data_IF_856958726732
#
_entry.id   IF_856958726732
#
_cell.length_a   1.000
_cell.length_b   1.000
_cell.length_c   1.000
_cell.angle_alpha   90.00
_cell.angle_beta   90.00
_cell.angle_gamma   90.00
#
_symmetry.space_group_name_H-M   'P 1'
#
loop_
_entity.id
_entity.type
_entity.pdbx_description
1 polymer ?
#
# COMPACT_ATOMS: atom_id res chain seq x y z
N UNK A 1 1.77 -15.58 -9.71
CA UNK A 1 0.97 -14.74 -9.04
C UNK A 1 0.41 -13.99 -10.07
N UNK A 2 -1.09 -13.94 -10.21
CA UNK A 2 -1.90 -13.62 -10.87
C UNK A 2 -1.52 -11.71 -11.24
N UNK A 3 -1.73 -11.96 -12.63
CA UNK A 3 -1.43 -10.43 -13.24
C UNK A 3 -2.39 -9.54 -12.89
N UNK A 4 -3.74 -10.03 -12.90
CA UNK A 4 -4.92 -9.24 -12.23
C UNK A 4 -5.10 -8.63 -11.08
N UNK A 5 -4.36 -9.12 -10.03
CA UNK A 5 -4.44 -9.31 -8.38
C UNK A 5 -3.24 -7.87 -8.22
N UNK A 6 -1.65 -8.22 -9.34
CA UNK A 6 -1.02 -7.31 -9.13
C UNK A 6 -1.22 -6.24 -9.23
N UNK A 7 -2.11 -6.00 -10.46
CA UNK A 7 -2.47 -4.64 -10.92
C UNK A 7 -3.60 -4.00 -10.24
N UNK A 8 -4.12 -4.28 -9.60
CA UNK A 8 -5.09 -4.40 -8.74
C UNK A 8 -4.76 -3.67 -7.44
N UNK A 9 -3.53 -4.63 -6.63
CA UNK A 9 -3.55 -4.29 -5.24
C UNK A 9 -1.81 -2.93 -5.25
N UNK A 10 -1.18 -3.55 -6.06
CA UNK A 10 0.05 -2.62 -6.26
C UNK A 10 -0.25 -1.11 -5.96
N UNK A 11 -1.12 -0.06 -7.03
CA UNK A 11 -1.41 0.95 -6.60
C UNK A 11 -2.12 1.16 -5.36
N UNK A 12 -2.90 0.71 -4.79
CA UNK A 12 -3.38 0.63 -3.49
C UNK A 12 -2.88 -0.10 -2.19
N UNK A 13 -1.84 -0.56 -2.01
CA UNK A 13 -0.85 -1.08 -1.15
C UNK A 13 0.16 -0.29 -0.92
N UNK A 14 0.74 0.48 -1.85
CA UNK A 14 2.01 1.52 -2.08
C UNK A 14 1.03 2.82 -1.68
N UNK A 15 -0.17 2.88 -1.81
CA UNK A 15 -0.76 4.03 -0.71
C UNK A 15 -1.62 3.39 0.66
N UNK A 16 -1.71 2.71 0.64
CA UNK A 16 -2.42 2.65 1.81
C UNK A 16 -1.64 2.11 3.10
N UNK A 17 -0.70 0.95 2.46
CA UNK A 17 0.57 0.60 3.77
C UNK A 17 1.77 1.42 3.97
N UNK A 18 1.80 1.91 5.28
CA UNK A 18 2.49 2.94 5.33
C UNK A 18 2.56 2.54 7.07
N UNK A 19 3.07 1.27 7.29
CA UNK A 19 3.65 0.50 8.58
C UNK A 19 4.96 1.24 8.93
N UNK A 20 5.58 1.10 7.67
CA UNK A 20 7.27 1.79 8.29
C UNK A 20 7.35 3.13 8.42
N UNK A 21 6.28 3.91 7.97
CA UNK A 21 6.35 5.38 8.91
C UNK A 21 5.84 5.59 10.53
N UNK A 22 5.10 4.84 10.97
CA UNK A 22 4.37 4.45 12.60
C UNK A 22 5.76 4.33 12.95
N UNK A 23 6.20 3.05 12.53
CA UNK A 23 7.50 1.92 13.30
C UNK A 23 8.66 3.34 13.64
N UNK A 24 8.87 4.30 12.34
CA UNK A 24 9.99 5.25 12.66
C UNK A 24 9.16 6.24 13.66
N UNK A 25 8.25 6.96 13.41
CA UNK A 25 8.03 7.85 14.34
C UNK A 25 7.94 7.34 16.15
N UNK A 26 7.70 5.89 16.04
CA UNK A 26 7.93 5.30 17.53
C UNK A 26 9.11 5.34 17.81
N UNK A 27 9.55 4.53 16.91
CA UNK A 27 11.43 4.69 17.02
C UNK A 27 12.35 6.71 17.45
N UNK A 28 12.19 7.14 16.48
CA UNK A 28 12.25 8.56 16.35
C UNK A 28 12.06 8.93 17.80
N UNK A 29 10.73 9.08 18.60
CA UNK A 29 10.41 9.42 19.39
C UNK A 29 11.04 9.06 20.87
N UNK A 30 11.01 7.75 20.93
CA UNK A 30 11.80 6.89 22.05
C UNK A 30 13.17 7.99 21.96
N UNK A 31 14.03 7.58 20.57
CA UNK A 31 15.30 7.95 20.47
C UNK A 31 15.60 9.57 21.07
N UNK A 32 14.57 10.06 20.80
CA UNK A 32 14.82 11.54 21.25
C UNK A 32 14.73 11.80 22.86
N UNK A 33 13.65 11.00 23.64
CA UNK A 33 13.45 10.82 25.09
C UNK A 33 14.78 10.30 25.61
N UNK A 34 15.44 9.05 25.53
CA UNK A 34 16.23 8.75 25.32
C UNK A 34 17.48 9.53 25.67
N UNK A 35 17.96 10.27 24.56
CA UNK A 35 19.13 11.45 24.00
C UNK A 35 18.91 12.02 25.35
N UNK A 36 17.73 12.72 25.70
CA UNK A 36 17.24 13.84 26.69
C UNK A 36 17.37 13.25 27.97
N UNK A 37 17.43 12.10 28.12
CA UNK A 37 17.53 11.31 29.70
C UNK A 37 15.94 11.82 30.02
N UNK A 38 15.22 12.04 29.35
CA UNK A 38 13.55 11.68 29.43
C UNK A 38 12.72 10.43 29.74
N UNK A 39 12.06 10.19 30.63
CA UNK A 39 11.47 8.54 30.91
C UNK A 39 10.21 8.74 30.63
N UNK A 40 9.23 8.33 29.22
CA UNK A 40 8.47 8.13 29.21
C UNK A 40 7.11 7.56 29.53
N UNK A 41 6.33 8.56 30.05
CA UNK A 41 5.24 7.82 31.09
C UNK A 41 3.89 6.82 29.50
N UNK A 42 3.45 5.84 30.47
CA UNK A 42 2.27 5.01 29.79
C UNK A 42 1.32 5.95 28.85
N UNK A 43 0.84 7.06 29.50
CA UNK A 43 0.11 7.84 29.12
C UNK A 43 0.97 8.42 27.65
N UNK A 44 2.33 8.83 27.95
CA UNK A 44 3.01 9.03 26.65
C UNK A 44 2.73 8.56 25.71
N UNK A 45 3.09 7.22 25.72
CA UNK A 45 3.22 6.07 24.96
C UNK A 45 2.40 5.63 24.10
N UNK A 46 1.19 5.72 25.27
CA UNK A 46 -0.04 5.86 24.45
C UNK A 46 -0.79 6.97 23.32
N UNK A 47 -0.54 8.48 24.00
CA UNK A 47 -1.04 8.87 22.88
C UNK A 47 0.30 9.21 21.84
N UNK A 48 2.02 8.55 21.86
CA UNK A 48 2.65 8.45 20.96
C UNK A 48 2.12 7.08 19.73
N UNK A 49 1.59 5.94 19.81
CA UNK A 49 0.77 4.97 19.70
C UNK A 49 0.04 5.83 18.35
N UNK A 50 -1.08 6.83 19.30
CA UNK A 50 -2.10 6.87 18.60
C UNK A 50 -1.47 8.36 17.37
N UNK A 51 -0.92 9.07 17.88
CA UNK A 51 -0.19 10.22 17.13
C UNK A 51 0.16 9.40 15.59
N UNK A 52 1.30 8.31 15.90
CA UNK A 52 1.87 7.43 14.93
C UNK A 52 0.88 6.81 13.93
N UNK A 53 -0.40 6.30 14.72
CA UNK A 53 -1.27 5.69 13.60
C UNK A 53 -1.87 6.55 12.72
N UNK A 54 -1.76 8.02 13.50
CA UNK A 54 -2.50 8.76 12.50
C UNK A 54 -1.69 9.45 11.35
N UNK A 55 -0.29 9.42 11.85
CA UNK A 55 0.59 10.02 10.80
C UNK A 55 1.06 9.02 9.82
N UNK A 56 0.65 7.24 10.35
CA UNK A 56 0.70 6.51 8.97
C UNK A 56 -0.26 6.44 7.97
N UNK A 57 -1.34 7.70 8.38
CA UNK A 57 -1.95 7.38 7.55
C UNK A 57 -1.98 7.91 6.17
N UNK A 58 -2.10 7.50 4.42
CA UNK A 58 -1.69 8.05 3.90
C UNK A 58 -2.21 9.11 3.14
N UNK A 59 -3.42 9.29 3.83
CA UNK A 59 -4.96 9.54 3.04
C UNK A 59 -4.88 11.14 2.31
N UNK A 60 -4.94 11.63 4.31
CA UNK A 60 -4.88 13.07 4.26
C UNK A 60 -4.42 13.70 6.09
N UNK A 61 -4.23 12.87 6.55
CA UNK A 61 -3.97 13.55 8.06
C UNK A 61 -2.77 13.94 8.73
N UNK A 62 -1.90 14.23 7.50
CA UNK A 62 -0.56 15.24 7.80
C UNK A 62 -0.14 15.53 6.55
N UNK A 63 -0.13 17.45 6.72
CA UNK A 63 0.80 17.98 5.46
C UNK A 63 1.62 18.02 5.02
N UNK A 64 2.58 17.21 5.46
CA UNK A 64 3.91 16.49 4.90
C UNK A 64 4.74 15.49 5.19
N UNK A 65 5.52 14.80 4.35
CA UNK A 65 6.40 13.67 4.97
C UNK A 65 7.56 13.88 5.19
N UNK A 66 8.52 13.11 6.28
CA UNK A 66 9.74 13.09 7.06
C UNK A 66 9.80 13.73 8.51
N UNK A 67 10.56 14.61 8.26
CA UNK A 67 11.23 15.40 9.56
C UNK A 67 9.75 16.64 10.28
N UNK A 68 8.83 17.06 9.54
CA UNK A 68 7.60 18.24 9.77
C UNK A 68 6.77 16.94 10.25
N UNK A 69 6.16 15.26 10.15
CA UNK A 69 5.51 14.56 10.72
C UNK A 69 6.27 13.71 11.92
N UNK A 70 7.16 13.72 11.72
CA UNK A 70 8.12 13.76 13.25
C UNK A 70 8.08 14.78 14.50
N UNK A 71 8.37 16.14 14.19
CA UNK A 71 8.21 17.38 15.18
C UNK A 71 6.43 17.23 15.20
N UNK A 72 5.58 16.96 14.46
CA UNK A 72 4.44 17.04 14.76
C UNK A 72 3.62 15.77 15.91
N UNK A 73 4.60 15.11 15.51
CA UNK A 73 4.15 13.90 17.03
C UNK A 73 5.32 14.12 18.27
N UNK A 74 6.02 14.48 18.28
CA UNK A 74 7.22 14.74 19.42
C UNK A 74 5.92 16.19 19.89
N UNK A 75 5.59 17.09 19.11
CA UNK A 75 5.22 17.77 19.96
C UNK A 75 3.67 17.76 20.55
N UNK A 76 3.31 16.21 20.25
CA UNK A 76 1.70 16.30 20.54
C UNK A 76 2.42 15.32 21.97
N UNK A 77 3.19 14.41 22.12
CA UNK A 77 3.92 13.96 23.34
C UNK A 77 4.37 14.73 24.10
N UNK A 78 4.62 15.44 24.01
CA UNK A 78 5.58 17.02 24.94
C UNK A 78 7.28 17.11 24.69
N UNK A 79 7.35 16.17 23.96
CA UNK A 79 9.19 15.92 23.69
C UNK A 79 9.77 16.81 23.25
N UNK A 80 10.90 17.49 23.38
CA UNK A 80 11.98 18.74 22.78
C UNK A 80 11.86 18.27 21.46
N UNK A 81 11.70 19.66 20.72
CA UNK A 81 11.90 19.55 19.20
C UNK A 81 13.21 19.76 18.87
N UNK A 82 14.08 20.57 19.69
CA UNK A 82 15.80 21.09 19.36
C UNK A 82 16.18 20.72 19.07
N UNK A 83 16.30 18.89 19.24
CA UNK A 83 17.02 17.87 18.59
C UNK A 83 16.56 17.15 17.41
N UNK A 84 16.12 17.73 16.75
CA UNK A 84 15.43 17.04 15.29
C UNK A 84 16.34 17.45 14.46
N UNK A 85 17.59 17.73 14.26
CA UNK A 85 18.87 17.86 13.65
C UNK A 85 19.96 16.75 13.47
N UNK A 86 19.43 16.04 14.84
CA UNK A 86 20.22 14.77 14.97
C UNK A 86 19.25 13.60 13.81
N UNK A 87 18.14 13.81 13.94
CA UNK A 87 17.21 13.06 13.73
C UNK A 87 17.52 13.54 11.70
N UNK A 88 17.26 13.99 11.61
CA UNK A 88 17.58 14.42 9.86
C UNK A 88 18.96 13.91 9.36
N UNK A 89 19.81 14.24 10.21
CA UNK A 89 21.48 13.20 9.67
C UNK A 89 21.07 11.70 9.85
N UNK A 90 19.87 11.12 10.61
CA UNK A 90 19.56 9.81 10.37
C UNK A 90 18.49 9.61 9.14
N UNK A 91 17.75 10.15 8.84
CA UNK A 91 16.41 9.84 8.11
C UNK A 91 16.27 10.09 7.16
N UNK A 92 18.12 10.23 6.22
CA UNK A 92 18.02 9.37 5.18
C UNK A 92 18.45 8.28 5.29
N UNK A 93 18.75 7.45 5.85
CA UNK A 93 19.11 6.16 6.28
C UNK A 93 18.07 5.14 6.63
N UNK A 94 16.87 5.95 7.69
CA UNK A 94 15.85 5.31 8.24
C UNK A 94 14.90 5.46 6.99
N UNK A 95 14.36 6.17 6.05
CA UNK A 95 13.87 6.28 5.14
C UNK A 95 13.60 5.43 4.47
N UNK A 96 14.88 4.97 3.78
CA UNK A 96 15.23 3.53 2.76
C UNK A 96 14.68 2.55 3.58
N UNK A 97 15.09 2.14 4.66
CA UNK A 97 14.17 0.92 5.88
C UNK A 97 12.55 1.11 5.89
N UNK A 98 12.09 2.23 5.81
CA UNK A 98 10.51 2.62 5.68
C UNK A 98 10.06 1.94 4.55
N UNK A 99 10.64 2.29 3.39
CA UNK A 99 10.25 2.04 1.89
C UNK A 99 10.11 0.77 2.04
N UNK A 100 11.61 -0.02 2.40
CA UNK A 100 12.00 -1.00 2.07
C UNK A 100 10.76 -2.43 3.37
N UNK A 101 10.31 -1.69 4.11
CA UNK A 101 8.89 -2.71 5.29
C UNK A 101 7.48 -2.35 4.34
N UNK A 102 7.45 -1.35 3.89
CA UNK A 102 6.05 -0.85 2.95
C UNK A 102 6.47 -1.66 1.86
N UNK A 103 7.28 -1.96 1.25
CA UNK A 103 7.10 -2.92 -0.58
C UNK A 103 6.79 -3.99 0.18
N UNK A 104 8.17 -4.97 1.27
CA UNK A 104 7.59 -5.75 1.83
C UNK A 104 6.30 -6.48 2.46
N UNK A 105 5.53 -5.51 3.02
CA UNK A 105 4.32 -5.93 3.45
C UNK A 105 3.23 -5.90 2.36
N UNK A 106 3.98 -5.05 1.16
CA UNK A 106 2.78 -5.21 0.15
C UNK A 106 2.82 -6.36 -0.93
N UNK A 107 4.41 -6.87 -1.08
CA UNK A 107 4.61 -7.92 -1.43
C UNK A 107 3.80 -9.11 -0.72
N UNK A 108 3.78 -8.94 0.82
CA UNK A 108 2.96 -10.27 1.50
C UNK A 108 1.81 -10.15 1.50
N UNK A 109 1.25 -9.37 1.31
CA UNK A 109 -0.32 -9.01 1.62
C UNK A 109 -1.02 -9.57 0.06
N UNK A 110 0.13 -9.19 -1.10
CA UNK A 110 -0.42 -9.41 -2.40
C UNK A 110 -0.36 -10.73 -2.22
N UNK A 111 0.78 -11.96 -2.18
CA UNK A 111 0.93 -12.85 -1.52
C UNK A 111 -0.38 -14.31 -1.02
N UNK A 112 -1.37 -13.48 0.31
CA UNK A 112 -2.03 -13.34 0.85
C UNK A 112 -3.25 -13.41 0.23
N UNK A 113 -3.94 -11.99 -0.50
CA UNK A 113 -5.14 -11.89 -1.55
C UNK A 113 -4.45 -12.87 -2.88
N UNK A 114 -3.78 -13.20 -3.35
CA UNK A 114 -4.12 -14.14 -4.27
C UNK A 114 -3.88 -15.81 -3.41
N UNK A 115 -3.56 -15.97 -2.67
CA UNK A 115 -4.10 -17.49 -1.96
C UNK A 115 -5.50 -17.71 -1.66
N UNK A 116 -6.18 -16.36 -0.96
CA UNK A 116 -7.03 -15.86 -0.86
C UNK A 116 -8.42 -16.27 -1.81
N UNK A 117 -8.11 -15.83 -3.11
CA UNK A 117 -8.69 -15.54 -3.84
C UNK A 117 -8.48 -16.52 -5.34
N UNK A 118 -7.82 -17.76 -4.59
CA UNK A 118 -7.72 -18.96 -5.92
C UNK A 118 -8.94 -19.56 -6.64
N UNK A 119 -10.23 -19.49 -5.60
CA UNK A 119 -11.43 -19.88 -6.21
C UNK A 119 -12.54 -18.68 -7.30
N UNK A 120 -12.12 -17.51 -6.98
CA UNK A 120 -12.18 -16.53 -7.38
C UNK A 120 -11.76 -15.88 -9.31
N UNK A 121 -11.02 -16.90 -8.51
CA UNK A 121 -9.90 -16.43 -10.19
C UNK A 121 -10.09 -17.78 -10.54
N UNK A 122 -10.40 -19.01 -10.67
CA UNK A 122 -10.65 -20.05 -11.39
C UNK A 122 -11.89 -19.87 -11.92
N UNK A 123 -12.85 -19.42 -11.29
CA UNK A 123 -14.39 -18.69 -11.50
C UNK A 123 -14.18 -17.61 -12.71
N UNK A 124 -13.49 -16.56 -12.83
CA UNK A 124 -13.20 -15.64 -13.77
C UNK A 124 -12.46 -16.17 -15.14
N UNK A 125 -11.55 -17.31 -14.81
CA UNK A 125 -10.83 -18.02 -16.18
C UNK A 125 -12.17 -18.61 -17.03
N UNK A 126 -12.77 -19.55 -16.27
CA UNK A 126 -14.51 -20.25 -17.02
C UNK A 126 -14.87 -19.11 -17.61
N UNK A 127 -15.43 -18.35 -16.85
CA UNK A 127 -16.28 -17.17 -17.56
C UNK A 127 -16.01 -16.56 -18.27
N UNK A 128 -14.23 -16.07 -19.12
CA UNK A 128 -13.85 -15.66 -19.89
C UNK A 128 -13.77 -16.64 -20.70
N UNK A 129 -13.24 -18.12 -20.33
CA UNK A 129 -13.18 -19.22 -21.94
C UNK A 129 -14.92 -18.99 -22.53
N UNK A 130 -15.84 -18.88 -21.71
CA UNK A 130 -17.29 -19.31 -22.01
C UNK A 130 -17.35 -18.38 -23.35
N UNK A 131 -16.96 -17.06 -22.73
CA UNK A 131 -17.07 -15.74 -23.49
C UNK A 131 -16.51 -15.35 -24.66
N UNK A 132 -15.53 -15.84 -24.56
CA UNK A 132 -14.44 -16.18 -25.49
C UNK A 132 -14.88 -16.97 -26.81
N UNK A 133 -15.52 -18.55 -26.33
CA UNK A 133 -16.03 -19.39 -27.21
C UNK A 133 -17.75 -18.67 -27.82
N UNK A 134 -18.26 -18.11 -27.31
CA UNK A 134 -19.16 -16.88 -27.62
C UNK A 134 -19.35 -16.56 -28.75
N UNK A 135 -18.14 -15.59 -28.42
CA UNK A 135 -17.90 -14.67 -29.84
C UNK A 135 -16.92 -15.55 -30.95
N UNK A 136 -16.21 -16.30 -30.80
CA UNK A 136 -15.79 -16.90 -31.30
C UNK A 136 -16.60 -18.05 -32.95
N UNK A 137 -18.41 -17.91 -31.79
CA UNK A 137 -19.19 -18.53 -32.43
C UNK A 137 -19.96 -17.76 -33.36
N UNK A 138 -20.07 -16.86 -32.89
CA UNK A 138 -21.00 -15.16 -33.35
C UNK A 138 -19.94 -14.88 -34.90
N UNK A 139 -18.92 -14.77 -34.80
CA UNK A 139 -17.97 -14.35 -35.77
C UNK A 139 -18.00 -15.36 -36.69
N UNK A 140 -18.13 -16.80 -36.27
CA UNK A 140 -17.88 -17.50 -37.62
C UNK A 140 -19.71 -17.80 -38.15
N UNK A 141 -20.78 -17.42 -37.51
CA UNK A 141 -21.53 -17.50 -37.95
C UNK A 141 -22.20 -16.18 -38.92
N UNK A 142 -21.37 -15.06 -38.54
CA UNK A 142 -21.35 -13.75 -39.20
C UNK A 142 -21.06 -13.92 -40.67
N UNK A 143 -19.45 -14.88 -40.42
CA UNK A 143 -18.60 -14.78 -42.14
C UNK A 143 -19.33 -16.04 -42.60
N UNK A 144 -20.02 -16.56 -42.18
CA UNK A 144 -20.74 -17.77 -42.99
C UNK A 144 -21.96 -17.14 -43.53
N UNK A 145 -22.46 -16.38 -42.68
CA UNK A 145 -23.58 -15.78 -43.64
C UNK A 145 -23.70 -14.64 -45.17
N UNK A 146 -22.27 -14.02 -44.46
CA UNK A 146 -21.26 -13.00 -45.21
C UNK A 146 -21.28 -13.83 -46.98
N UNK A 147 -20.71 -14.91 -46.33
CA UNK A 147 -20.37 -15.90 -47.70
C UNK A 147 -21.57 -16.55 -48.64
N UNK A 148 -22.56 -16.75 -48.06
CA UNK A 148 -24.01 -17.29 -48.52
C UNK A 148 -24.69 -16.01 -49.19
N UNK A 149 -24.53 -14.93 -48.76
CA UNK A 149 -24.89 -13.58 -49.15
C UNK A 149 -24.55 -13.17 -50.41
N UNK A 150 -22.63 -13.79 -50.74
CA UNK A 150 -22.63 -13.64 -51.78
C UNK A 150 -22.82 -14.18 -52.96
N UNK A 151 -22.78 -15.22 -52.34
CA UNK A 151 -22.97 -16.74 -53.36
C UNK A 151 -24.83 -16.43 -53.86
N UNK A 152 -25.44 -15.95 -53.41
CA UNK A 152 -26.63 -15.43 -53.93
C UNK A 152 -26.92 -14.61 -55.02
N UNK A 153 -26.03 -13.68 -55.17
CA UNK A 153 -25.93 -12.58 -55.65
C UNK A 153 -25.61 -12.68 -57.41
N UNK A 154 -24.54 -13.58 -57.71
CA UNK A 154 -23.73 -14.50 -59.05
C UNK A 154 -25.31 -15.06 -59.47
#
# INVERSE_FOLDING_TARGET
MDHRIARFMLPIGTNVNMDGTALYEVIAAVFIAQLNDIHLDVSQLITLAVMSAVASLRAAAIPARGAVSTIFVLSAVGLPVREVSMLIAVEWLLDRFNTLVNVLGDCVGLAMIHHLSEKDLAEMDHAHEERAAEAAAEDHLSSVESQYAMSEIE
#
